data_IF_141755241224
#
_entry.id   IF_141755241224
#
_cell.length_a   1.000
_cell.length_b   1.000
_cell.length_c   1.000
_cell.angle_alpha   90.00
_cell.angle_beta   90.00
_cell.angle_gamma   90.00
#
_symmetry.space_group_name_H-M   'P 1'
#
loop_
_entity.id
_entity.type
_entity.pdbx_description
1 polymer ?
#
# COMPACT_ATOMS: atom_id res chain seq x y z
N UNK A 1 -9.90 -15.71 -20.65
CA UNK A 1 -8.42 -15.81 -20.29
C UNK A 1 -7.72 -14.07 -20.49
N UNK A 2 -8.33 -13.34 -19.59
CA UNK A 2 -8.00 -11.59 -20.13
C UNK A 2 -6.72 -11.17 -18.82
N UNK A 3 -5.99 -12.12 -19.04
CA UNK A 3 -4.52 -11.81 -17.62
C UNK A 3 -3.13 -11.55 -17.86
N UNK A 4 -3.13 -11.13 -19.26
CA UNK A 4 -2.04 -10.42 -19.56
C UNK A 4 -2.24 -8.84 -20.43
N UNK A 5 -1.45 -8.18 -19.38
CA UNK A 5 -0.93 -6.77 -19.61
C UNK A 5 -1.73 -5.43 -18.90
N UNK A 6 -1.79 -5.78 -18.10
CA UNK A 6 -2.17 -4.38 -16.97
C UNK A 6 -0.70 -3.69 -17.56
N UNK A 7 -0.96 -2.87 -18.54
CA UNK A 7 -0.25 -2.06 -18.90
C UNK A 7 0.85 -1.54 -17.85
N UNK A 8 2.41 -0.61 -18.12
CA UNK A 8 2.82 -0.59 -16.82
C UNK A 8 2.57 0.81 -16.28
N UNK A 9 1.50 1.50 -17.58
CA UNK A 9 1.26 2.96 -17.26
C UNK A 9 -0.07 2.81 -16.33
N UNK A 10 -0.64 1.68 -16.34
CA UNK A 10 -1.91 1.40 -15.78
C UNK A 10 -1.42 1.00 -13.72
N UNK A 11 -0.37 0.18 -13.98
CA UNK A 11 0.30 0.14 -12.85
C UNK A 11 0.67 1.29 -11.68
N UNK A 12 1.44 2.07 -12.57
CA UNK A 12 1.89 3.61 -11.97
C UNK A 12 0.46 4.29 -11.78
N UNK A 13 -0.29 4.29 -12.25
CA UNK A 13 -1.73 4.97 -12.35
C UNK A 13 -2.00 4.50 -10.54
N UNK A 14 -2.34 3.27 -11.06
CA UNK A 14 -3.37 2.56 -9.57
C UNK A 14 -2.46 2.84 -8.71
N UNK A 15 -0.96 2.70 -8.91
CA UNK A 15 -0.48 3.45 -7.33
C UNK A 15 -0.38 4.49 -7.08
N UNK A 16 -0.49 5.72 -7.69
CA UNK A 16 -1.24 6.93 -7.38
C UNK A 16 -2.35 7.36 -6.89
N UNK A 17 -2.94 6.64 -7.33
CA UNK A 17 -4.31 7.27 -7.18
C UNK A 17 -4.64 6.09 -5.39
N UNK A 18 -4.27 4.95 -5.01
CA UNK A 18 -4.10 4.65 -3.96
C UNK A 18 -3.65 5.55 -3.42
N UNK A 19 -2.47 5.48 -3.77
CA UNK A 19 -1.66 6.37 -2.53
C UNK A 19 -2.23 7.68 -2.12
N UNK A 20 -3.20 8.48 -3.09
CA UNK A 20 -3.87 9.94 -3.02
C UNK A 20 -4.97 9.17 -1.96
N UNK A 21 -5.74 8.26 -2.30
CA UNK A 21 -6.78 7.86 -0.88
C UNK A 21 -6.26 7.82 -0.03
N UNK A 22 -5.19 6.90 0.29
CA UNK A 22 -4.52 6.69 1.47
C UNK A 22 -4.44 8.07 2.65
N UNK A 23 -3.65 8.76 1.24
CA UNK A 23 -2.89 10.09 2.00
C UNK A 23 -4.29 11.21 2.52
N UNK A 24 -6.01 10.88 1.91
CA UNK A 24 -6.69 11.90 2.22
C UNK A 24 -7.47 11.00 2.91
N UNK A 25 -6.94 9.77 3.88
CA UNK A 25 -7.87 9.12 4.59
C UNK A 25 -9.10 8.13 4.34
N UNK A 26 -9.12 7.69 3.00
CA UNK A 26 -10.12 7.55 2.70
C UNK A 26 -9.85 5.72 2.47
N UNK A 27 -8.85 4.91 2.56
CA UNK A 27 -8.85 4.28 2.95
C UNK A 27 -7.94 3.62 3.64
N UNK A 28 -6.97 3.11 4.77
CA UNK A 28 -6.49 2.66 5.63
C UNK A 28 -4.89 1.94 5.06
N UNK A 29 -4.20 1.68 5.88
CA UNK A 29 -2.48 1.53 5.10
C UNK A 29 -2.98 -0.13 5.17
N UNK A 30 -3.74 -0.98 5.49
CA UNK A 30 -4.12 -2.42 5.69
C UNK A 30 -4.49 -2.72 4.33
N UNK A 31 -5.55 -1.40 4.08
CA UNK A 31 -6.16 -1.64 2.51
C UNK A 31 -5.20 -1.00 1.47
N UNK A 32 -4.61 -0.38 1.25
CA UNK A 32 -3.45 0.04 0.59
C UNK A 32 -2.69 -1.42 0.06
N UNK A 33 -2.15 -1.66 1.22
CA UNK A 33 -1.43 -3.00 1.14
C UNK A 33 -1.99 -4.46 0.70
N UNK A 34 -3.07 -4.33 0.81
CA UNK A 34 -4.16 -5.88 0.72
C UNK A 34 -4.41 -5.58 -0.77
N UNK A 35 -4.51 -4.26 -1.47
CA UNK A 35 -4.96 -4.04 -2.82
C UNK A 35 -3.78 -4.14 -3.57
N UNK A 36 -2.57 -3.35 -3.05
CA UNK A 36 -1.38 -3.65 -3.72
C UNK A 36 -0.75 -5.20 -4.13
N UNK A 37 -1.14 -5.89 -3.18
CA UNK A 37 -0.70 -7.58 -3.09
C UNK A 37 -1.48 -8.32 -4.03
N UNK A 38 -2.99 -8.04 -4.04
CA UNK A 38 -4.14 -9.09 -4.28
C UNK A 38 -4.56 -8.65 -6.13
N UNK A 39 -4.27 -7.34 -6.26
CA UNK A 39 -4.29 -7.06 -7.90
C UNK A 39 -3.03 -6.42 -8.56
N UNK A 40 -2.31 -5.92 -7.74
CA UNK A 40 -0.93 -5.41 -8.46
C UNK A 40 0.10 -6.90 -9.03
N UNK A 41 0.40 -7.38 -7.36
CA UNK A 41 1.39 -8.51 -7.91
C UNK A 41 0.52 -9.70 -7.27
N UNK A 42 -0.76 -9.94 -7.44
CA UNK A 42 -1.37 -11.29 -8.15
C UNK A 42 -1.06 -12.34 -7.08
N UNK A 43 -0.62 -11.65 -5.85
CA UNK A 43 0.04 -12.48 -4.55
C UNK A 43 -1.19 -12.91 -3.72
N UNK A 44 -1.21 -14.38 -3.34
CA UNK A 44 -1.68 -14.65 -1.49
C UNK A 44 -1.12 -14.00 -0.65
N UNK A 45 -1.87 -14.22 0.57
CA UNK A 45 -1.13 -13.67 1.82
C UNK A 45 0.25 -14.69 2.28
N UNK A 46 0.30 -16.08 2.18
CA UNK A 46 1.13 -16.67 2.25
C UNK A 46 2.37 -16.65 1.40
N UNK A 47 1.88 -16.04 -0.07
CA UNK A 47 3.40 -15.93 -0.82
C UNK A 47 3.88 -14.39 -0.53
N UNK A 48 3.10 -13.39 -0.46
CA UNK A 48 3.49 -12.34 0.08
C UNK A 48 4.27 -12.35 1.21
N UNK A 49 3.90 -12.85 2.18
CA UNK A 49 4.16 -13.19 3.43
C UNK A 49 6.02 -13.73 3.76
N UNK A 50 5.75 -14.85 2.79
CA UNK A 50 7.44 -15.77 2.33
C UNK A 50 8.21 -14.79 1.55
N UNK A 51 7.53 -13.81 1.06
CA UNK A 51 8.98 -12.71 -0.04
C UNK A 51 9.13 -12.15 1.01
N UNK A 52 7.95 -11.33 1.99
CA UNK A 52 8.38 -10.08 2.85
C UNK A 52 9.52 -10.72 3.97
N UNK A 53 9.40 -12.01 4.04
CA UNK A 53 9.87 -12.36 5.77
C UNK A 53 9.23 -12.09 6.62
N UNK A 54 7.76 -12.17 6.77
CA UNK A 54 7.02 -12.25 8.13
C UNK A 54 6.00 -13.46 7.80
N UNK A 55 5.66 -13.81 9.36
CA UNK A 55 4.15 -14.41 9.14
C UNK A 55 3.06 -14.05 8.38
N UNK A 56 2.17 -15.17 7.82
CA UNK A 56 1.20 -14.88 7.26
C UNK A 56 0.41 -14.22 8.28
N UNK A 57 0.43 -14.87 9.41
CA UNK A 57 -0.88 -13.64 10.86
C UNK A 57 -0.40 -12.43 10.78
N UNK A 58 1.12 -11.85 10.73
CA UNK A 58 1.65 -10.52 10.80
C UNK A 58 0.77 -9.82 9.66
N UNK A 59 1.11 -10.70 8.35
CA UNK A 59 0.39 -10.04 7.09
C UNK A 59 -0.82 -9.58 7.48
N UNK A 60 -1.81 -10.78 7.76
CA UNK A 60 -3.06 -10.35 8.03
C UNK A 60 -3.53 -9.29 8.79
N UNK A 61 -3.35 -9.38 10.28
CA UNK A 61 -3.47 -8.56 11.35
C UNK A 61 -2.65 -6.81 10.53
N UNK A 62 -1.44 -6.68 9.37
CA UNK A 62 -1.70 -5.30 8.91
C UNK A 62 -2.52 -5.04 7.72
N UNK A 63 -2.81 -6.16 7.12
CA UNK A 63 -4.17 -5.92 6.20
C UNK A 63 -5.78 -5.32 7.05
N UNK A 64 -5.28 -6.33 7.87
CA UNK A 64 -6.73 -5.77 8.75
C UNK A 64 -6.52 -4.88 9.32
N UNK A 65 -5.61 -3.70 10.01
CA UNK A 65 -4.95 -2.74 10.73
C UNK A 65 -5.37 -2.90 12.28
N UNK A 66 -4.54 -4.03 12.43
CA UNK A 66 -4.38 -4.48 13.90
C UNK A 66 -2.95 -4.89 14.06
N UNK A 67 -2.86 -4.33 15.28
CA UNK A 67 -2.20 -5.10 16.00
C UNK A 67 -1.03 -3.92 15.90
N UNK A 68 0.26 -3.81 16.74
CA UNK A 68 1.29 -2.66 16.72
C UNK A 68 2.44 -2.85 15.73
N UNK A 69 2.49 -2.20 14.68
CA UNK A 69 3.58 -2.42 13.62
C UNK A 69 4.61 -1.65 14.27
N UNK A 70 5.55 -2.62 13.95
CA UNK A 70 6.98 -1.44 14.20
C UNK A 70 7.36 -0.55 12.49
N UNK A 71 8.17 0.11 12.08
CA UNK A 71 9.01 0.82 11.36
C UNK A 71 9.58 -0.38 10.46
N UNK A 72 10.25 -1.15 10.89
CA UNK A 72 10.96 -2.10 10.71
C UNK A 72 10.08 -3.51 9.98
N UNK A 73 8.67 -3.76 10.47
CA UNK A 73 7.91 -4.37 9.67
C UNK A 73 7.24 -3.72 8.37
N UNK A 74 6.77 -1.98 8.59
CA UNK A 74 6.33 -1.57 7.69
C UNK A 74 7.60 -1.30 6.18
N UNK A 75 8.26 -1.08 7.06
CA UNK A 75 9.69 -0.71 5.52
C UNK A 75 9.34 -2.11 4.58
N UNK A 76 9.56 -3.45 5.96
CA UNK A 76 10.03 -5.07 4.89
C UNK A 76 8.58 -5.22 4.08
N UNK A 77 7.37 -4.67 4.06
CA UNK A 77 6.55 -5.04 3.78
C UNK A 77 6.07 -4.18 3.20
N UNK A 78 6.27 -3.05 2.47
CA UNK A 78 6.45 -1.77 1.39
C UNK A 78 7.69 -1.74 0.52
N UNK A 79 8.45 -2.52 1.31
CA UNK A 79 9.87 -2.45 0.31
C UNK A 79 9.59 -2.95 -1.67
N UNK A 80 8.88 -3.99 -1.41
CA UNK A 80 8.64 -4.74 -2.63
C UNK A 80 7.86 -4.02 -3.97
N UNK A 81 6.77 -3.20 -3.19
CA UNK A 81 5.75 -2.19 -3.72
C UNK A 81 6.28 -0.56 -3.88
N UNK A 82 7.99 -0.42 -3.79
CA UNK A 82 8.56 0.38 -4.19
C UNK A 82 8.14 1.86 -3.52
N UNK A 83 7.23 1.59 -2.07
CA UNK A 83 7.36 2.19 -0.98
C UNK A 83 8.13 2.12 0.17
N UNK A 84 8.21 3.02 0.93
CA UNK A 84 8.83 3.40 2.27
C UNK A 84 8.12 4.13 3.35
N UNK A 85 8.58 3.38 4.40
CA UNK A 85 7.50 4.14 5.76
C UNK A 85 7.56 5.47 6.49
N UNK A 86 7.07 6.50 6.53
CA UNK A 86 7.67 7.45 6.51
C UNK A 86 6.10 8.51 7.34
N UNK A 87 6.85 9.59 7.69
CA UNK A 87 5.94 10.84 7.86
C UNK A 87 4.69 11.26 7.10
N UNK A 88 3.05 11.09 7.56
CA UNK A 88 2.35 11.56 6.55
C UNK A 88 1.56 12.95 7.01
N UNK A 89 0.95 13.71 6.72
CA UNK A 89 0.37 14.80 7.10
C UNK A 89 -0.96 14.37 7.76
N UNK A 90 -1.08 14.76 8.75
CA UNK A 90 -2.37 14.34 9.82
C UNK A 90 -3.64 15.39 9.32
N UNK A 91 -3.70 16.38 8.33
CA UNK A 91 -4.75 17.26 8.34
C UNK A 91 -4.85 16.96 6.73
N UNK A 92 -5.62 16.61 6.63
CA UNK A 92 -6.25 16.76 5.11
C UNK A 92 -6.27 17.89 4.06
N UNK A 93 -6.50 19.00 4.74
CA UNK A 93 -6.19 20.35 3.98
C UNK A 93 -4.59 20.47 4.11
N UNK A 94 -3.50 19.95 4.63
CA UNK A 94 -2.22 20.09 3.90
C UNK A 94 -1.78 19.09 3.12
N UNK A 95 -2.83 17.93 3.01
CA UNK A 95 -2.62 16.76 1.86
C UNK A 95 -3.10 17.32 0.50
N UNK A 96 -4.14 17.69 0.41
CA UNK A 96 -4.83 18.45 -0.42
C UNK A 96 -3.97 19.63 -1.39
N UNK A 97 -3.47 20.20 -0.53
CA UNK A 97 -2.22 21.48 -0.74
C UNK A 97 -0.91 20.85 -1.48
N UNK A 98 -0.95 19.78 -0.78
CA UNK A 98 0.21 18.82 -1.29
C UNK A 98 0.41 18.23 -2.83
N UNK A 99 -0.95 17.50 -2.88
CA UNK A 99 -1.57 16.74 -3.85
C UNK A 99 -1.48 17.87 -5.22
N UNK A 100 -2.42 18.70 -4.77
CA UNK A 100 -2.77 20.29 -5.86
C UNK A 100 -2.04 20.75 -5.59
N UNK A 101 -0.74 21.42 -5.82
CA UNK A 101 -0.28 22.39 -5.57
C UNK A 101 -0.31 23.73 -6.32
N UNK A 102 -1.76 23.64 -7.71
CA UNK A 102 -2.15 24.96 -8.25
C UNK A 102 -3.34 25.06 -8.24
N UNK A 103 -4.06 24.74 -7.17
CA UNK A 103 -5.82 25.36 -6.52
C UNK A 103 -5.32 26.42 -6.00
#
# INVERSE_FOLDING_TARGET
MKKLTIQTQDRQQILIDLYKQYLLSEITLGQLLSYLRKNVLGLSQEQYANLVGISRRTLTDIEQDKGKLTQSVLDKVFKPLGLKAGLVPTHEHIVSKIIKPNE
#
